data_IF_164606045416
#
_entry.id   IF_164606045416
#
_cell.length_a   1.000
_cell.length_b   1.000
_cell.length_c   1.000
_cell.angle_alpha   90.00
_cell.angle_beta   90.00
_cell.angle_gamma   90.00
#
_symmetry.space_group_name_H-M   'P 1'
#
loop_
_entity.id
_entity.type
_entity.pdbx_description
1 polymer ?
#
# COMPACT_ATOMS: atom_id res chain seq x y z
N UNK A 1 8.89 -19.11 6.69
CA UNK A 1 8.54 -18.46 6.19
C UNK A 1 8.77 -16.88 6.25
N UNK A 2 8.83 -16.76 7.73
CA UNK A 2 9.55 -15.58 8.34
C UNK A 2 11.23 -14.98 7.78
N UNK A 3 12.20 -16.34 7.52
CA UNK A 3 13.27 -15.71 7.32
C UNK A 3 13.52 -15.86 5.51
N UNK A 4 12.21 -15.91 4.98
CA UNK A 4 12.28 -15.26 3.19
C UNK A 4 11.59 -14.02 3.30
N UNK A 5 10.88 -13.63 4.04
CA UNK A 5 10.09 -12.53 4.25
C UNK A 5 10.92 -11.45 4.76
N UNK A 6 11.92 -11.75 5.89
CA UNK A 6 13.17 -10.97 6.24
C UNK A 6 14.57 -10.91 5.24
N UNK A 7 14.16 -11.80 4.55
CA UNK A 7 15.50 -11.65 3.44
C UNK A 7 16.71 -12.19 3.67
N UNK A 8 16.62 -13.28 5.08
CA UNK A 8 17.75 -14.36 5.86
C UNK A 8 18.53 -14.75 5.00
N UNK A 9 17.33 -15.43 3.69
CA UNK A 9 17.94 -16.89 3.60
C UNK A 9 17.61 -16.19 1.27
N UNK A 10 19.32 -15.99 1.08
CA UNK A 10 19.63 -16.05 -0.25
C UNK A 10 19.78 -16.63 -1.08
N UNK A 11 18.07 -16.94 -1.50
CA UNK A 11 18.25 -18.32 -2.96
C UNK A 11 17.62 -17.72 -3.48
N UNK A 12 17.71 -18.11 -4.91
CA UNK A 12 17.19 -17.82 -6.23
C UNK A 12 15.66 -17.48 -6.25
N UNK A 13 14.95 -18.21 -5.56
CA UNK A 13 13.13 -18.11 -5.12
C UNK A 13 12.86 -16.82 -4.82
N UNK A 14 13.97 -16.38 -4.12
CA UNK A 14 13.75 -15.21 -3.51
C UNK A 14 13.65 -13.80 -4.10
N UNK A 15 14.05 -14.09 -5.39
CA UNK A 15 14.10 -12.83 -6.05
C UNK A 15 12.82 -12.59 -7.27
N UNK A 16 12.30 -14.09 -7.24
CA UNK A 16 10.78 -13.53 -7.57
C UNK A 16 9.62 -13.56 -6.30
N UNK A 17 10.26 -13.01 -5.01
CA UNK A 17 9.54 -12.44 -4.17
C UNK A 17 9.78 -11.14 -4.04
N UNK A 18 10.94 -10.53 -4.67
CA UNK A 18 11.74 -9.39 -3.85
C UNK A 18 12.74 -8.79 -4.58
N UNK A 19 12.36 -8.08 -5.44
CA UNK A 19 13.55 -8.15 -6.42
C UNK A 19 13.17 -6.69 -7.42
N UNK A 20 14.00 -5.90 -8.17
CA UNK A 20 13.13 -4.92 -9.36
C UNK A 20 12.23 -5.25 -10.27
N UNK A 21 12.09 -6.83 -10.42
CA UNK A 21 10.99 -7.07 -10.82
C UNK A 21 10.44 -8.63 -10.12
N UNK A 22 9.13 -8.13 -9.16
CA UNK A 22 9.02 -9.68 -8.34
C UNK A 22 7.15 -9.92 -9.17
N UNK A 23 6.52 -11.20 -8.46
CA UNK A 23 5.19 -11.50 -8.60
C UNK A 23 4.05 -10.39 -8.05
N UNK A 24 4.81 -9.74 -6.92
CA UNK A 24 4.17 -8.65 -6.17
C UNK A 24 3.85 -7.34 -6.68
N UNK A 25 4.52 -6.71 -7.64
CA UNK A 25 4.60 -5.97 -8.52
C UNK A 25 3.95 -6.24 -9.70
N UNK A 26 3.48 -7.29 -10.01
CA UNK A 26 3.54 -7.52 -11.44
C UNK A 26 1.84 -7.49 -11.06
N UNK A 27 1.30 -8.20 -9.98
CA UNK A 27 -0.03 -8.28 -9.37
C UNK A 27 -0.26 -7.10 -9.41
N UNK A 28 -0.17 -6.33 -8.32
CA UNK A 28 -0.64 -5.05 -8.16
C UNK A 28 -0.76 -3.76 -9.21
N UNK A 29 0.44 -4.13 -10.18
CA UNK A 29 0.16 -3.09 -11.32
C UNK A 29 -1.17 -3.45 -11.99
N UNK A 30 -1.34 -5.09 -12.40
CA UNK A 30 -2.46 -5.28 -12.74
C UNK A 30 -3.65 -5.01 -12.44
N UNK A 31 -3.62 -5.47 -11.20
CA UNK A 31 -4.84 -5.31 -10.52
C UNK A 31 -5.48 -4.37 -10.32
N UNK A 32 -4.14 -2.69 -9.77
CA UNK A 32 -4.77 -1.34 -9.61
C UNK A 32 -5.23 -0.90 -10.74
N UNK A 33 -4.34 -1.24 -12.05
CA UNK A 33 -4.88 -0.60 -13.01
C UNK A 33 -6.09 -0.80 -13.67
N UNK A 34 -6.72 -2.58 -13.24
CA UNK A 34 -7.79 -2.68 -13.43
C UNK A 34 -8.85 -2.23 -12.73
N UNK A 35 -9.01 -2.18 -11.32
CA UNK A 35 -10.10 -1.61 -10.44
C UNK A 35 -10.16 0.33 -10.77
N UNK A 36 -8.71 0.68 -10.84
CA UNK A 36 -8.80 2.02 -11.34
C UNK A 36 -9.19 2.84 -12.89
N UNK A 37 -9.46 1.95 -13.60
CA UNK A 37 -9.35 2.11 -14.51
C UNK A 37 -8.47 2.99 -15.52
N UNK A 38 -7.09 2.84 -14.92
CA UNK A 38 -5.96 3.53 -15.15
C UNK A 38 -5.42 2.29 -16.27
N UNK A 39 -5.36 2.34 -17.71
CA UNK A 39 -4.72 1.37 -18.38
C UNK A 39 -3.10 1.46 -18.86
N UNK A 40 -2.76 2.20 -17.63
CA UNK A 40 -0.82 2.48 -17.83
C UNK A 40 -0.45 1.34 -17.41
N UNK A 41 -1.25 0.46 -16.52
CA UNK A 41 -0.58 -0.97 -16.10
C UNK A 41 -0.79 -2.14 -16.96
N UNK A 42 -1.38 -2.31 -17.62
CA UNK A 42 -1.60 -2.83 -19.08
C UNK A 42 -0.12 -4.32 -19.20
N UNK A 43 0.48 -5.07 -18.79
CA UNK A 43 1.67 -5.62 -19.04
C UNK A 43 0.99 -6.96 -19.65
N UNK A 44 1.76 -7.43 -20.74
CA UNK A 44 1.95 -8.80 -20.67
C UNK A 44 2.56 -9.74 -19.79
N UNK A 45 2.37 -9.99 -18.59
CA UNK A 45 3.08 -10.79 -17.85
C UNK A 45 4.10 -12.36 -18.38
N UNK A 46 2.79 -12.79 -19.03
CA UNK A 46 3.28 -14.11 -19.78
C UNK A 46 4.23 -14.01 -20.52
N UNK A 47 4.73 -12.96 -21.33
CA UNK A 47 5.53 -13.01 -22.41
C UNK A 47 7.06 -12.47 -21.21
N UNK A 48 6.75 -11.88 -20.63
CA UNK A 48 7.72 -11.30 -19.56
C UNK A 48 8.09 -12.18 -18.63
N UNK A 49 7.72 -13.18 -18.31
CA UNK A 49 7.84 -14.55 -17.43
C UNK A 49 8.51 -15.37 -18.66
N UNK A 50 8.28 -15.99 -19.81
CA UNK A 50 8.74 -16.43 -21.06
C UNK A 50 10.32 -16.27 -21.07
N UNK A 51 10.61 -14.78 -20.86
CA UNK A 51 11.91 -14.55 -21.30
C UNK A 51 12.31 -14.15 -19.93
N UNK A 52 12.45 -14.50 -19.43
CA UNK A 52 13.04 -14.33 -17.69
C UNK A 52 13.96 -15.90 -17.30
N UNK A 53 14.85 -15.31 -16.86
CA UNK A 53 15.91 -16.69 -16.56
C UNK A 53 16.64 -16.71 -15.29
N UNK A 54 17.60 -17.41 -14.83
CA UNK A 54 18.14 -17.02 -13.44
C UNK A 54 19.53 -17.21 -14.02
N UNK A 55 20.64 -16.46 -13.82
CA UNK A 55 22.35 -16.77 -14.20
C UNK A 55 23.17 -16.47 -13.62
N UNK A 56 23.93 -16.75 -12.57
CA UNK A 56 24.80 -16.55 -11.84
C UNK A 56 23.87 -15.98 -10.21
N UNK A 57 22.67 -16.56 -10.09
CA UNK A 57 22.36 -16.35 -9.01
C UNK A 57 21.50 -14.72 -9.16
N UNK A 58 21.41 -14.50 -10.47
CA UNK A 58 20.68 -12.87 -11.23
C UNK A 58 19.48 -13.46 -12.03
N UNK A 59 18.48 -12.70 -11.73
CA UNK A 59 17.44 -12.98 -12.51
C UNK A 59 17.95 -11.93 -13.67
N UNK A 60 17.80 -12.27 -14.83
CA UNK A 60 18.04 -11.90 -15.78
C UNK A 60 16.72 -11.74 -16.97
N UNK A 61 16.84 -11.01 -17.92
CA UNK A 61 15.84 -10.72 -19.04
C UNK A 61 16.38 -11.02 -20.57
N UNK A 62 15.67 -11.83 -21.31
CA UNK A 62 15.91 -11.95 -22.52
C UNK A 62 16.02 -10.68 -23.26
N UNK A 63 17.47 -10.94 -24.46
CA UNK A 63 17.44 -9.72 -25.43
C UNK A 63 16.35 -9.04 -25.86
N UNK A 64 15.41 -9.25 -25.92
CA UNK A 64 14.04 -8.53 -26.44
C UNK A 64 12.74 -7.83 -25.18
N UNK A 65 13.20 -6.43 -24.65
CA UNK A 65 13.01 -6.08 -23.25
C UNK A 65 11.80 -5.54 -23.58
N UNK A 66 11.50 -5.47 -24.76
CA UNK A 66 9.92 -4.59 -24.86
C UNK A 66 8.64 -4.78 -23.75
N UNK A 67 9.09 -6.10 -22.86
CA UNK A 67 7.94 -6.34 -21.90
C UNK A 67 8.01 -5.60 -20.76
N UNK A 68 9.21 -5.67 -20.92
CA UNK A 68 10.08 -4.87 -19.62
C UNK A 68 10.14 -3.69 -19.55
N UNK A 69 10.88 -3.12 -20.66
CA UNK A 69 10.37 -1.33 -20.64
C UNK A 69 8.58 -1.47 -20.74
N UNK A 70 8.04 -2.32 -21.14
CA UNK A 70 6.19 -1.90 -20.56
C UNK A 70 5.71 -1.63 -19.48
N UNK A 71 6.83 -2.46 -18.48
CA UNK A 71 6.97 -3.06 -17.29
C UNK A 71 7.03 -1.64 -16.20
N UNK A 72 8.41 -1.27 -16.70
CA UNK A 72 8.87 -0.26 -16.33
C UNK A 72 8.47 1.65 -16.39
N UNK A 73 7.86 1.55 -17.76
CA UNK A 73 6.66 2.99 -18.16
C UNK A 73 5.51 2.85 -17.65
N UNK A 74 4.74 1.46 -17.36
CA UNK A 74 3.30 1.14 -16.80
C UNK A 74 3.59 1.61 -15.61
N UNK A 75 4.78 0.58 -14.24
CA UNK A 75 5.00 1.30 -13.45
C UNK A 75 4.78 2.93 -12.81
N UNK A 76 5.83 3.43 -13.80
CA UNK A 76 5.79 4.55 -13.40
C UNK A 76 4.78 5.45 -13.87
N UNK A 77 4.11 5.22 -14.88
CA UNK A 77 3.15 5.92 -14.81
C UNK A 77 1.54 5.74 -13.70
N UNK A 78 2.00 4.58 -13.11
CA UNK A 78 1.09 4.47 -12.17
C UNK A 78 1.13 4.84 -10.84
N UNK A 79 2.55 5.06 -10.43
CA UNK A 79 2.55 5.72 -9.33
C UNK A 79 2.48 7.38 -9.62
N UNK A 80 2.39 7.83 -10.81
CA UNK A 80 1.98 9.34 -11.06
C UNK A 80 0.54 9.80 -11.01
N UNK A 81 -0.39 8.57 -11.83
CA UNK A 81 -1.81 8.66 -11.90
C UNK A 81 -2.28 8.36 -10.58
N UNK A 82 -1.98 7.43 -9.78
CA UNK A 82 -2.79 6.68 -9.01
C UNK A 82 -2.16 7.07 -7.70
N UNK A 83 -0.76 6.26 -7.39
CA UNK A 83 -0.52 6.46 -5.62
C UNK A 83 0.34 7.80 -5.41
N UNK A 84 0.28 8.71 -6.20
CA UNK A 84 0.72 10.21 -6.05
C UNK A 84 0.01 11.18 -6.62
N UNK A 85 -1.10 10.70 -6.64
CA UNK A 85 -2.29 11.41 -7.15
C UNK A 85 -2.71 12.28 -5.72
N UNK A 86 -2.32 13.91 -6.16
CA UNK A 86 -2.56 14.49 -5.32
C UNK A 86 -3.63 14.42 -4.19
N UNK A 87 -5.17 14.46 -4.53
CA UNK A 87 -5.67 13.53 -3.52
C UNK A 87 -5.75 12.75 -2.95
N UNK A 88 -5.08 11.96 -3.59
CA UNK A 88 -4.97 10.18 -2.58
C UNK A 88 -3.82 10.86 -1.39
N UNK A 89 -3.10 11.16 -1.92
CA UNK A 89 -1.95 12.03 -0.69
C UNK A 89 -2.68 12.69 0.17
N UNK A 90 -3.36 13.62 -0.26
CA UNK A 90 -4.16 15.06 1.06
C UNK A 90 -5.17 13.75 1.78
N UNK A 91 -5.98 12.29 1.23
CA UNK A 91 -6.30 11.80 2.17
C UNK A 91 -5.54 11.13 2.74
N UNK A 92 -4.33 10.74 2.22
CA UNK A 92 -3.39 9.86 3.66
C UNK A 92 -3.02 10.71 4.70
N UNK A 93 -2.31 11.46 4.62
CA UNK A 93 -2.00 12.80 5.62
C UNK A 93 -3.37 13.22 6.93
N UNK A 94 -4.23 13.38 6.26
CA UNK A 94 -5.49 13.16 6.95
C UNK A 94 -6.04 12.24 7.59
N UNK A 95 -5.55 11.49 7.04
CA UNK A 95 -6.17 9.67 7.88
C UNK A 95 -4.92 9.45 8.89
N UNK A 96 -3.71 9.75 8.84
CA UNK A 96 -2.60 9.61 9.08
C UNK A 96 -3.13 10.25 10.45
N UNK A 97 -3.38 12.11 10.61
CA UNK A 97 -3.28 13.18 11.76
C UNK A 97 -4.16 12.42 12.53
N UNK A 98 -5.30 11.75 12.02
CA UNK A 98 -6.92 11.64 12.48
C UNK A 98 -6.52 10.06 13.64
N UNK A 99 -5.65 9.22 13.20
CA UNK A 99 -5.21 8.15 13.61
C UNK A 99 -4.22 8.80 14.95
N UNK A 100 -3.66 9.30 14.32
CA UNK A 100 -2.57 9.98 16.14
C UNK A 100 -3.08 10.84 16.78
N UNK A 101 -4.19 11.59 16.63
CA UNK A 101 -5.30 12.23 17.21
C UNK A 101 -6.31 11.55 18.02
N UNK A 102 -6.72 9.96 17.68
CA UNK A 102 -7.67 9.12 17.93
C UNK A 102 -6.91 8.40 19.04
N UNK A 103 -5.56 8.05 18.67
CA UNK A 103 -4.22 7.93 19.94
C UNK A 103 -4.40 8.58 21.27
N UNK A 104 -3.98 9.58 20.45
CA UNK A 104 -3.75 10.62 21.59
C UNK A 104 -4.98 10.88 22.49
N UNK A 105 -6.15 11.13 22.34
CA UNK A 105 -7.65 10.93 22.78
C UNK A 105 -7.82 9.28 23.22
N UNK A 106 -7.31 8.65 23.49
CA UNK A 106 -7.26 7.24 24.40
C UNK A 106 -8.37 6.40 23.60
N UNK A 107 -9.25 6.99 22.07
CA UNK A 107 -10.03 6.46 21.22
C UNK A 107 -9.79 4.97 20.53
N UNK A 108 -8.21 4.79 20.60
CA UNK A 108 -7.54 3.60 20.31
C UNK A 108 -6.31 3.96 20.87
N UNK A 109 -5.70 2.25 20.63
CA UNK A 109 -4.60 2.10 21.27
C UNK A 109 -3.53 2.31 20.84
N UNK A 110 -2.08 2.56 21.03
CA UNK A 110 -1.49 2.86 20.07
C UNK A 110 -0.73 1.25 19.30
N UNK A 111 -0.93 1.48 18.99
CA UNK A 111 -0.23 -0.51 17.94
C UNK A 111 1.11 -0.56 18.15
N UNK A 112 2.00 0.15 18.21
CA UNK A 112 3.10 -0.14 18.95
C UNK A 112 3.31 -0.70 20.51
N UNK A 113 2.59 -0.13 21.21
CA UNK A 113 2.50 -0.54 22.53
C UNK A 113 1.68 -2.00 22.46
N UNK A 114 0.61 -2.47 21.83
CA UNK A 114 -0.02 -3.45 21.72
C UNK A 114 1.68 -4.69 21.33
N UNK A 115 2.22 -4.19 20.31
CA UNK A 115 3.71 -5.17 19.77
C UNK A 115 4.30 -5.45 20.76
N UNK A 116 3.97 -4.48 21.67
CA UNK A 116 5.63 -4.43 22.85
C UNK A 116 4.91 -5.48 24.20
N UNK A 117 3.45 -5.80 23.94
CA UNK A 117 2.86 -6.45 25.08
C UNK A 117 2.74 -7.27 24.39
N UNK A 118 3.33 -8.32 22.51
CA UNK A 118 2.97 -9.47 22.25
C UNK A 118 1.42 -9.68 22.34
N UNK A 119 0.31 -8.61 22.31
CA UNK A 119 -0.97 -8.93 22.64
C UNK A 119 -1.49 -9.14 20.78
N UNK A 120 -1.10 -9.87 20.41
CA UNK A 120 -1.74 -10.08 18.89
C UNK A 120 -2.87 -10.13 18.62
N UNK A 121 -3.80 -10.60 19.32
CA UNK A 121 -4.85 -11.07 19.44
C UNK A 121 -5.96 -9.57 18.95
N UNK A 122 -5.25 -8.41 20.17
CA UNK A 122 -5.94 -7.27 19.81
C UNK A 122 -5.54 -6.34 18.48
N UNK A 123 -3.98 -6.55 17.78
CA UNK A 123 -3.95 -6.14 16.74
C UNK A 123 -4.36 -6.96 15.60
N UNK A 124 -4.87 -7.81 15.63
CA UNK A 124 -5.89 -8.53 14.69
C UNK A 124 -7.19 -8.07 14.90
N UNK A 125 -7.49 -6.81 15.35
CA UNK A 125 -8.59 -6.04 15.72
C UNK A 125 -8.16 -5.07 14.86
N UNK A 126 -7.39 -4.40 14.36
CA UNK A 126 -6.41 -3.18 13.51
C UNK A 126 -7.42 -3.40 12.09
N UNK A 127 -8.13 -3.04 12.05
CA UNK A 127 -8.48 -2.70 10.37
C UNK A 127 -9.37 -1.53 9.91
N UNK A 128 -9.62 -1.73 8.75
CA UNK A 128 -10.00 -0.64 8.32
C UNK A 128 -11.78 -0.51 8.44
N UNK A 129 -12.58 -1.12 8.76
CA UNK A 129 -13.64 -0.62 9.37
C UNK A 129 -13.55 -0.92 10.91
N UNK A 130 -12.58 -0.99 11.58
CA UNK A 130 -12.81 -0.54 13.02
C UNK A 130 -12.28 1.03 13.06
N UNK A 131 -11.09 1.73 12.32
CA UNK A 131 -10.85 2.56 12.15
C UNK A 131 -11.70 3.53 11.60
N UNK A 132 -12.65 3.11 10.51
CA UNK A 132 -13.37 3.90 10.02
C UNK A 132 -14.63 4.30 10.77
N UNK A 133 -15.25 2.99 11.91
CA UNK A 133 -16.05 3.45 12.42
C UNK A 133 -15.62 4.70 13.56
N UNK A 134 -14.41 4.63 14.04
CA UNK A 134 -13.87 5.32 15.30
C UNK A 134 -14.35 6.57 14.54
N UNK A 135 -14.12 6.43 13.58
CA UNK A 135 -13.63 8.01 12.26
C UNK A 135 -15.32 8.46 12.26
N UNK A 136 -16.44 7.66 12.24
CA UNK A 136 -17.43 7.63 12.00
C UNK A 136 -18.24 8.71 13.44
N UNK A 137 -17.83 8.05 14.57
CA UNK A 137 -18.38 8.39 15.72
C UNK A 137 -18.00 9.67 16.11
N UNK A 138 -16.61 10.24 15.77
CA UNK A 138 -15.71 11.33 16.14
C UNK A 138 -16.08 12.24 15.21
N UNK A 139 -17.07 11.89 14.00
CA UNK A 139 -17.20 13.03 13.08
C UNK A 139 -18.72 13.46 13.60
N UNK A 140 -19.57 12.71 14.25
CA UNK A 140 -20.58 13.10 14.56
C UNK A 140 -20.68 13.58 16.02
N UNK A 141 -19.98 13.14 16.68
CA UNK A 141 -20.13 13.08 18.66
C UNK A 141 -18.54 13.57 19.38
N UNK A 142 -17.36 13.51 18.50
CA UNK A 142 -16.35 14.27 18.61
C UNK A 142 -16.51 16.00 19.26
N UNK A 143 -16.05 15.66 20.88
CA UNK A 143 -15.69 16.76 21.61
C UNK A 143 -14.15 17.63 20.83
N UNK A 144 -13.40 17.32 20.47
CA UNK A 144 -12.13 18.22 19.64
C UNK A 144 -12.59 18.84 19.00
N UNK A 145 -12.21 19.77 18.47
CA UNK A 145 -13.44 20.94 17.27
C UNK A 145 -12.06 20.13 16.09
N UNK A 146 -10.82 20.11 16.47
CA UNK A 146 -9.93 20.03 15.20
C UNK A 146 -10.11 18.13 14.97
N UNK A 147 -10.28 17.38 15.79
CA UNK A 147 -10.28 16.00 15.41
C UNK A 147 -11.95 15.83 14.89
N UNK A 148 -13.05 16.16 15.11
CA UNK A 148 -14.09 15.90 14.91
C UNK A 148 -14.24 16.32 13.09
N UNK A 149 -13.24 17.84 13.53
CA UNK A 149 -13.91 18.36 11.60
C UNK A 149 -12.53 17.82 10.88
N UNK A 150 -11.55 17.18 11.60
CA UNK A 150 -11.38 16.45 10.25
C UNK A 150 -11.58 14.96 10.34
N UNK A 151 -12.30 14.66 11.36
CA UNK A 151 -12.94 13.48 10.45
C UNK A 151 -14.68 13.21 9.70
N UNK A 152 -14.77 14.60 10.01
CA UNK A 152 -16.12 15.01 9.23
C UNK A 152 -15.60 15.42 7.73
N UNK A 153 -14.59 15.65 7.27
CA UNK A 153 -14.17 15.73 6.48
C UNK A 153 -13.61 14.75 5.65
N UNK A 154 -12.78 13.72 6.57
CA UNK A 154 -12.50 12.52 5.67
C UNK A 154 -14.07 11.31 4.97
N UNK A 155 -15.09 11.73 6.06
CA UNK A 155 -16.06 10.85 5.89
C UNK A 155 -17.25 11.43 4.97
N UNK A 156 -17.14 13.05 4.67
CA UNK A 156 -17.62 14.10 3.63
C UNK A 156 -16.76 14.01 2.27
N UNK A 157 -15.60 13.10 2.29
CA UNK A 157 -14.67 13.06 1.45
C UNK A 157 -14.41 14.89 0.25
N UNK A 158 -13.97 15.81 1.79
CA UNK A 158 -13.36 16.44 1.27
C UNK A 158 -11.98 16.24 2.04
N UNK A 159 -11.19 16.67 0.91
CA UNK A 159 -9.27 16.41 0.49
C UNK A 159 -8.82 18.09 0.91
N UNK A 160 -7.94 18.10 2.07
CA UNK A 160 -7.10 19.02 2.63
C UNK A 160 -6.69 19.95 0.98
N UNK A 161 -7.03 21.25 1.40
CA UNK A 161 -6.66 21.77 -0.57
C UNK A 161 -4.78 21.62 -0.03
N UNK A 162 -4.42 21.16 -1.18
CA UNK A 162 -2.85 21.11 -1.44
C UNK A 162 -2.57 22.20 -2.20
#
# INVERSE_FOLDING_TARGET
MTDIIEKRIKNDRMMLLSSAFDVDKCDYLLRDSYYTGVSYGEIEIDRLIQTMSIEDGKMVFGKDETELERFLLGRYHMYRAVYYHKTVVGFEEMVKRAFELLVRDGAIRDPNELMKENNVAEIYGYNDSMFYQKVLDYAEHGKDKELRELCSNIVRRKPVTV
#
